data_IF_133968858248
#
_entry.id   IF_133968858248
#
_cell.length_a   1.000
_cell.length_b   1.000
_cell.length_c   1.000
_cell.angle_alpha   90.00
_cell.angle_beta   90.00
_cell.angle_gamma   90.00
#
_symmetry.space_group_name_H-M   'P 1'
#
loop_
_entity.id
_entity.type
_entity.pdbx_description
1 polymer ?
#
# COMPACT_ATOMS: atom_id res chain seq x y z
N UNK A 1 4.44 -92.01 -29.07
CA UNK A 1 4.34 -90.75 -28.89
C UNK A 1 4.65 -89.36 -28.98
N UNK A 2 5.49 -88.93 -30.31
CA UNK A 2 6.46 -88.13 -30.39
C UNK A 2 6.02 -86.87 -29.62
N UNK A 3 6.30 -86.78 -28.50
CA UNK A 3 6.07 -85.18 -27.67
C UNK A 3 6.49 -84.10 -28.95
N UNK A 4 5.99 -83.31 -28.88
CA UNK A 4 6.10 -82.05 -30.08
C UNK A 4 6.83 -81.25 -29.47
N UNK A 5 8.15 -81.34 -29.77
CA UNK A 5 8.93 -80.50 -28.73
C UNK A 5 8.84 -78.62 -28.76
N UNK A 6 7.89 -78.44 -30.10
CA UNK A 6 7.11 -76.90 -30.03
C UNK A 6 6.34 -76.60 -28.88
N UNK A 7 5.74 -77.93 -28.80
CA UNK A 7 4.54 -77.95 -27.51
C UNK A 7 5.47 -77.31 -26.31
N UNK A 8 5.96 -78.19 -26.10
CA UNK A 8 6.64 -78.03 -24.75
C UNK A 8 8.10 -76.38 -24.88
N UNK A 9 8.44 -75.96 -25.96
CA UNK A 9 8.84 -74.89 -25.76
C UNK A 9 7.81 -74.17 -25.79
N UNK A 10 6.84 -73.55 -26.36
CA UNK A 10 5.68 -72.47 -26.33
C UNK A 10 4.95 -72.88 -24.87
N UNK A 11 5.30 -73.57 -24.51
CA UNK A 11 4.88 -74.11 -22.63
C UNK A 11 5.49 -73.54 -21.80
N UNK A 12 6.96 -73.89 -22.33
CA UNK A 12 7.86 -73.20 -21.90
C UNK A 12 8.03 -71.40 -21.30
N UNK A 13 8.37 -70.99 -23.00
CA UNK A 13 7.81 -69.69 -22.65
C UNK A 13 6.71 -69.01 -22.37
N UNK A 14 5.63 -69.50 -22.55
CA UNK A 14 4.37 -68.93 -21.80
C UNK A 14 4.69 -68.71 -20.59
N UNK A 15 5.31 -69.67 -19.73
CA UNK A 15 5.33 -69.99 -18.44
C UNK A 15 6.59 -68.87 -17.70
N UNK A 16 7.88 -68.67 -18.99
CA UNK A 16 8.86 -67.46 -18.56
C UNK A 16 8.12 -65.93 -18.46
N UNK A 17 7.19 -66.05 -19.32
CA UNK A 17 6.37 -64.94 -19.74
C UNK A 17 5.37 -64.38 -18.16
N UNK A 18 4.81 -65.68 -18.00
CA UNK A 18 3.90 -65.26 -16.68
C UNK A 18 4.50 -65.06 -15.34
N UNK A 19 5.73 -65.80 -15.66
CA UNK A 19 7.16 -65.59 -14.23
C UNK A 19 7.24 -64.13 -14.20
N UNK A 20 7.44 -63.71 -15.33
CA UNK A 20 8.50 -61.62 -15.40
C UNK A 20 6.85 -61.41 -15.21
N UNK A 21 5.95 -61.04 -15.56
CA UNK A 21 4.73 -61.12 -15.36
C UNK A 21 4.19 -60.70 -13.80
N UNK A 22 4.94 -61.77 -13.11
CA UNK A 22 4.18 -62.18 -11.91
C UNK A 22 5.29 -61.39 -10.82
N UNK A 23 6.32 -61.56 -11.28
CA UNK A 23 7.59 -60.91 -10.35
C UNK A 23 8.49 -59.60 -10.73
N UNK A 24 7.93 -58.69 -12.29
CA UNK A 24 8.60 -57.57 -12.58
C UNK A 24 7.47 -56.50 -12.44
N UNK A 25 7.53 -55.11 -11.95
CA UNK A 25 6.53 -54.41 -11.92
C UNK A 25 7.92 -53.22 -12.02
N UNK A 26 7.24 -52.49 -13.17
CA UNK A 26 7.61 -51.30 -13.67
C UNK A 26 6.99 -49.75 -13.15
N UNK A 27 7.80 -48.57 -12.46
CA UNK A 27 7.38 -47.59 -11.93
C UNK A 27 7.78 -46.11 -13.37
N UNK A 28 6.74 -46.01 -13.19
CA UNK A 28 6.69 -44.91 -14.42
C UNK A 28 7.43 -43.60 -13.66
N UNK A 29 8.41 -42.62 -14.81
CA UNK A 29 9.66 -41.58 -14.59
C UNK A 29 8.76 -40.88 -13.50
N UNK A 30 7.23 -40.10 -13.38
CA UNK A 30 6.03 -38.89 -12.47
C UNK A 30 5.83 -39.98 -11.76
N UNK A 31 6.15 -40.93 -10.96
CA UNK A 31 5.74 -41.87 -10.01
C UNK A 31 6.79 -42.52 -9.44
N UNK A 32 7.30 -42.64 -7.96
CA UNK A 32 7.65 -43.58 -6.90
C UNK A 32 6.84 -44.60 -6.03
N UNK A 33 7.10 -45.45 -6.14
CA UNK A 33 6.62 -46.56 -5.28
C UNK A 33 7.47 -46.96 -4.31
N UNK A 34 6.21 -47.78 -2.90
CA UNK A 34 6.71 -48.02 -1.97
C UNK A 34 5.97 -49.41 -2.22
N UNK A 35 7.39 -50.41 -1.89
CA UNK A 35 6.92 -51.91 -1.57
C UNK A 35 7.26 -51.95 -0.43
N UNK A 36 5.86 -52.53 0.12
CA UNK A 36 5.57 -53.45 1.60
C UNK A 36 5.46 -54.64 1.45
N UNK A 37 5.94 -55.15 2.44
CA UNK A 37 6.15 -57.16 2.14
C UNK A 37 5.57 -57.10 4.20
N UNK A 38 4.46 -57.54 3.75
CA UNK A 38 3.53 -57.70 4.80
C UNK A 38 2.75 -56.79 5.62
N UNK A 39 2.56 -55.78 4.77
CA UNK A 39 1.97 -54.66 4.91
C UNK A 39 2.96 -53.26 5.69
N UNK A 40 4.46 -54.08 5.44
CA UNK A 40 5.22 -53.22 6.40
C UNK A 40 6.27 -52.67 5.10
N UNK A 41 6.17 -50.90 5.13
CA UNK A 41 6.98 -50.04 4.04
C UNK A 41 8.91 -51.29 4.29
N UNK A 42 9.26 -51.60 3.47
CA UNK A 42 10.46 -51.97 3.37
C UNK A 42 11.15 -51.40 2.17
N UNK A 43 10.91 -50.81 0.91
CA UNK A 43 11.68 -50.05 0.33
C UNK A 43 11.45 -49.05 -1.03
N UNK A 44 12.11 -48.40 -1.02
CA UNK A 44 11.19 -47.44 -1.90
C UNK A 44 11.89 -47.74 -3.57
N UNK A 45 11.32 -47.56 -4.33
CA UNK A 45 11.19 -48.08 -5.97
C UNK A 45 11.53 -47.03 -6.61
N UNK A 46 12.27 -46.08 -7.00
CA UNK A 46 12.89 -45.13 -8.37
C UNK A 46 12.04 -45.87 -9.54
N UNK A 47 11.85 -44.61 -10.69
CA UNK A 47 11.48 -45.26 -11.76
C UNK A 47 12.05 -45.96 -12.46
N UNK A 48 11.74 -47.00 -13.18
CA UNK A 48 12.02 -47.43 -13.51
C UNK A 48 11.88 -49.43 -13.39
N UNK A 49 12.24 -50.54 -14.04
CA UNK A 49 11.67 -52.07 -13.79
C UNK A 49 12.09 -52.24 -11.99
N UNK A 50 11.25 -52.94 -11.55
CA UNK A 50 11.86 -53.73 -10.59
C UNK A 50 11.35 -54.67 -10.46
N UNK A 51 11.88 -55.64 -9.30
CA UNK A 51 11.76 -56.64 -8.81
C UNK A 51 10.92 -56.84 -7.55
N UNK A 52 9.73 -57.75 -7.53
CA UNK A 52 8.79 -57.64 -6.67
C UNK A 52 8.58 -59.35 -6.02
N UNK A 53 8.29 -59.50 -4.84
CA UNK A 53 7.55 -60.98 -4.48
C UNK A 53 6.31 -61.67 -4.64
N UNK A 54 5.82 -62.18 -5.64
CA UNK A 54 4.51 -62.21 -6.11
C UNK A 54 3.61 -61.97 -4.64
N UNK A 55 2.49 -61.49 -4.50
CA UNK A 55 1.47 -61.66 -3.66
C UNK A 55 0.96 -63.15 -3.26
N UNK A 56 0.82 -63.12 -1.95
CA UNK A 56 0.59 -61.71 -0.48
C UNK A 56 1.88 -61.45 0.08
N UNK A 57 2.68 -62.02 -1.01
CA UNK A 57 4.52 -61.23 0.06
C UNK A 57 4.52 -60.02 0.24
N UNK A 58 4.46 -59.49 -0.85
CA UNK A 58 4.85 -58.22 -1.54
C UNK A 58 3.79 -57.04 -2.05
N UNK A 59 3.42 -56.03 -2.03
CA UNK A 59 2.38 -54.97 -2.45
C UNK A 59 2.88 -53.83 -2.80
N UNK A 60 2.67 -53.26 -4.18
CA UNK A 60 3.40 -52.17 -4.56
C UNK A 60 2.33 -50.72 -4.33
N UNK A 61 2.83 -49.92 -4.02
CA UNK A 61 1.40 -48.62 -3.84
C UNK A 61 2.59 -47.82 -4.65
N UNK A 62 1.65 -47.64 -5.92
CA UNK A 62 2.62 -45.86 -6.36
C UNK A 62 2.22 -44.66 -6.50
N UNK A 63 2.47 -43.85 -5.83
CA UNK A 63 2.49 -42.27 -5.73
C UNK A 63 2.89 -41.54 -6.86
N UNK A 64 2.26 -40.41 -7.24
CA UNK A 64 2.50 -38.99 -8.48
C UNK A 64 3.60 -38.06 -7.39
N UNK A 65 4.54 -38.14 -8.18
CA UNK A 65 5.51 -36.81 -7.23
C UNK A 65 5.00 -35.56 -8.00
N UNK A 66 4.70 -35.34 -9.53
CA UNK A 66 4.25 -33.75 -9.47
C UNK A 66 3.14 -33.63 -8.83
N UNK A 67 3.54 -32.05 -8.94
CA UNK A 67 2.91 -30.92 -7.98
C UNK A 67 1.27 -31.45 -7.97
N UNK A 68 0.22 -31.63 -6.69
CA UNK A 68 -0.56 -31.72 -6.96
C UNK A 68 -1.76 -30.17 -6.50
N UNK A 69 -2.46 -29.48 -6.77
CA UNK A 69 -3.41 -29.04 -6.64
C UNK A 69 -4.61 -29.30 -5.26
N UNK A 70 -4.67 -28.83 -4.19
CA UNK A 70 -5.32 -28.79 -3.26
C UNK A 70 -6.04 -27.31 -3.25
N UNK A 71 -7.30 -27.21 -2.74
CA UNK A 71 -8.54 -26.30 -2.68
C UNK A 71 -9.03 -26.02 -1.41
N UNK A 72 -8.68 -25.22 -0.54
CA UNK A 72 -9.46 -25.22 0.67
C UNK A 72 -10.72 -24.83 0.45
N UNK A 73 -11.09 -24.99 1.32
CA UNK A 73 -12.52 -24.67 1.82
C UNK A 73 -12.45 -22.94 2.41
N UNK A 74 -13.68 -22.06 1.78
CA UNK A 74 -13.95 -20.81 2.42
C UNK A 74 -13.76 -20.95 3.96
N UNK A 75 -13.28 -19.79 4.28
CA UNK A 75 -12.83 -19.97 5.75
C UNK A 75 -13.00 -18.57 6.13
N UNK A 76 -13.98 -18.61 7.13
CA UNK A 76 -14.16 -17.47 8.09
C UNK A 76 -12.91 -16.78 8.77
N UNK A 77 -12.13 -15.77 9.06
CA UNK A 77 -11.39 -15.35 9.85
C UNK A 77 -11.33 -14.19 10.16
N UNK A 78 -10.80 -13.77 11.21
CA UNK A 78 -11.10 -12.37 12.07
C UNK A 78 -9.83 -11.87 11.99
N UNK A 79 -9.49 -10.84 11.28
CA UNK A 79 -8.56 -9.47 11.19
C UNK A 79 -8.02 -9.13 12.34
N UNK A 80 -7.06 -8.32 12.37
CA UNK A 80 -6.30 -7.42 13.50
C UNK A 80 -7.55 -6.52 14.03
N UNK A 81 -8.04 -6.00 12.96
CA UNK A 81 -9.37 -4.88 13.66
C UNK A 81 -10.51 -5.72 13.24
N UNK A 82 -10.55 -6.76 13.65
CA UNK A 82 -11.77 -7.13 14.24
C UNK A 82 -12.93 -6.89 12.69
N UNK A 83 -12.13 -7.59 11.45
CA UNK A 83 -13.24 -7.63 10.35
C UNK A 83 -13.22 -8.84 9.88
N UNK A 84 -14.35 -9.28 9.83
CA UNK A 84 -14.64 -11.14 9.30
C UNK A 84 -14.43 -11.04 7.98
N UNK A 85 -13.31 -11.91 7.39
CA UNK A 85 -13.21 -11.97 6.56
C UNK A 85 -13.17 -13.28 5.88
N UNK A 86 -13.75 -13.19 4.46
CA UNK A 86 -13.97 -14.84 3.97
C UNK A 86 -13.01 -15.11 2.79
N UNK A 87 -11.98 -16.10 3.08
CA UNK A 87 -10.46 -16.37 2.38
C UNK A 87 -10.89 -17.52 1.99
N UNK A 88 -10.60 -18.04 0.82
CA UNK A 88 -10.13 -19.55 -0.09
C UNK A 88 -8.63 -18.97 -0.20
N UNK A 89 -8.05 -20.66 -0.27
CA UNK A 89 -6.78 -20.64 -0.46
C UNK A 89 -6.00 -21.80 -1.58
N UNK A 90 -5.45 -21.97 -1.98
CA UNK A 90 -4.96 -23.08 -2.92
C UNK A 90 -3.69 -23.16 -2.72
N UNK A 91 -3.51 -24.66 -2.76
CA UNK A 91 -1.90 -24.84 -2.46
C UNK A 91 -1.53 -26.19 -3.36
N UNK A 92 -0.08 -25.59 -4.07
CA UNK A 92 0.66 -26.63 -4.79
C UNK A 92 1.01 -27.61 -3.71
N UNK A 93 1.28 -28.82 -3.53
CA UNK A 93 1.94 -29.86 -3.26
C UNK A 93 2.17 -31.19 -3.76
N UNK A 94 3.35 -31.74 -3.34
CA UNK A 94 3.81 -33.15 -3.67
C UNK A 94 4.52 -34.09 -2.56
N UNK A 95 4.65 -35.51 -2.65
CA UNK A 95 5.19 -36.43 -2.26
C UNK A 95 6.63 -36.33 -2.30
N UNK A 96 7.47 -35.85 -1.46
CA UNK A 96 8.60 -36.22 -1.44
C UNK A 96 9.15 -37.24 -0.71
N UNK A 97 8.98 -37.88 0.21
CA UNK A 97 8.82 -39.34 1.11
C UNK A 97 7.95 -39.54 1.28
N UNK A 98 7.89 -40.89 0.12
CA UNK A 98 6.42 -41.53 0.28
C UNK A 98 6.70 -42.83 1.26
N UNK A 99 7.58 -43.12 1.31
CA UNK A 99 7.65 -43.65 2.80
C UNK A 99 6.94 -43.20 4.02
N UNK A 100 7.46 -42.36 4.58
CA UNK A 100 6.50 -41.05 5.71
C UNK A 100 5.32 -41.28 5.77
N UNK A 101 4.76 -40.46 3.86
CA UNK A 101 3.62 -40.15 3.80
C UNK A 101 2.77 -41.59 3.88
N UNK A 102 3.60 -43.01 3.21
CA UNK A 102 2.65 -44.24 3.41
C UNK A 102 2.10 -44.59 4.99
N UNK A 103 3.10 -44.15 5.87
CA UNK A 103 2.90 -44.50 7.13
C UNK A 103 1.76 -43.85 7.86
N UNK A 104 2.26 -42.53 7.31
CA UNK A 104 1.43 -41.36 8.14
C UNK A 104 -0.67 -41.40 7.53
N UNK A 105 -0.91 -41.88 6.36
CA UNK A 105 -1.82 -41.22 5.77
C UNK A 105 -2.43 -42.85 5.10
N UNK A 106 -2.67 -43.81 6.09
CA UNK A 106 -3.49 -45.31 6.05
C UNK A 106 -3.20 -45.77 4.77
N UNK A 107 -1.54 -46.15 4.81
CA UNK A 107 -1.62 -46.85 3.69
C UNK A 107 -1.16 -45.99 2.08
N UNK A 108 -1.31 -44.31 2.49
CA UNK A 108 -0.72 -43.64 1.42
C UNK A 108 -1.88 -43.10 1.09
N UNK A 109 -3.66 -42.77 1.06
CA UNK A 109 -5.00 -42.28 0.69
C UNK A 109 -4.69 -40.79 0.79
N UNK A 110 -4.75 -40.59 -0.98
CA UNK A 110 -4.48 -38.95 -0.68
C UNK A 110 -5.32 -38.17 0.11
N UNK A 111 -6.41 -38.82 -0.24
CA UNK A 111 -7.90 -38.15 0.80
C UNK A 111 -7.75 -37.47 1.94
N UNK A 112 -7.13 -38.83 2.99
CA UNK A 112 -6.54 -38.29 3.98
C UNK A 112 -5.31 -37.14 4.21
N UNK A 113 -4.69 -37.32 3.64
CA UNK A 113 -3.61 -36.23 3.18
C UNK A 113 -4.11 -34.66 3.21
N UNK A 114 -5.32 -34.74 2.21
CA UNK A 114 -5.89 -33.69 1.76
C UNK A 114 -6.70 -33.21 2.97
N UNK A 115 -7.12 -34.19 3.78
CA UNK A 115 -7.95 -33.58 4.70
C UNK A 115 -7.25 -32.93 5.67
N UNK A 116 -6.42 -33.98 5.96
CA UNK A 116 -5.25 -32.92 7.11
C UNK A 116 -3.92 -31.85 6.53
N UNK A 117 -4.13 -31.90 4.86
CA UNK A 117 -3.71 -30.71 4.84
C UNK A 117 -4.38 -29.38 4.83
N UNK A 118 -6.15 -29.93 4.60
CA UNK A 118 -6.93 -28.66 4.81
C UNK A 118 -7.03 -28.11 6.39
N UNK A 119 -6.95 -28.78 7.40
CA UNK A 119 -7.20 -28.33 8.84
C UNK A 119 -5.52 -28.02 8.86
N UNK A 120 -4.30 -28.41 8.02
CA UNK A 120 -3.28 -27.33 8.84
C UNK A 120 -3.59 -25.95 8.30
N UNK A 121 -3.99 -26.53 6.70
CA UNK A 121 -4.21 -24.99 5.94
C UNK A 121 -4.83 -23.36 6.43
N UNK A 122 -6.03 -24.35 7.40
CA UNK A 122 -7.09 -23.57 7.57
C UNK A 122 -6.00 -22.56 9.23
N UNK A 123 -5.57 -23.98 9.48
CA UNK A 123 -5.51 -23.42 10.99
C UNK A 123 -4.43 -22.23 10.69
N UNK A 124 -3.39 -21.99 9.85
CA UNK A 124 -2.14 -21.08 8.96
C UNK A 124 -3.15 -20.02 8.81
N UNK A 125 -4.27 -20.02 7.68
CA UNK A 125 -4.95 -18.92 7.46
C UNK A 125 -5.80 -18.08 8.31
N UNK A 126 -6.37 -19.03 9.81
CA UNK A 126 -6.93 -18.02 10.76
C UNK A 126 -5.86 -17.35 11.11
N UNK A 127 -4.55 -18.08 11.89
CA UNK A 127 -3.43 -17.52 12.54
C UNK A 127 -2.95 -16.48 11.78
N UNK A 128 -2.55 -16.17 10.41
CA UNK A 128 -2.23 -15.19 9.77
C UNK A 128 -2.83 -13.87 9.23
N UNK A 129 -4.49 -14.69 9.02
CA UNK A 129 -5.04 -13.28 8.76
C UNK A 129 -5.25 -12.52 10.11
N UNK A 130 -5.37 -13.26 11.37
CA UNK A 130 -5.26 -12.74 12.93
C UNK A 130 -4.20 -11.96 13.13
N UNK A 131 -3.40 -11.39 12.31
CA UNK A 131 -2.02 -10.46 12.44
C UNK A 131 -2.31 -9.53 11.92
N UNK A 132 -2.63 -9.48 10.62
CA UNK A 132 -2.94 -8.32 9.61
C UNK A 132 -4.58 -7.27 9.80
N UNK A 133 -4.07 -6.07 8.73
CA UNK A 133 -5.28 -5.58 9.15
C UNK A 133 -6.21 -6.09 7.99
N UNK A 134 -7.01 -5.01 7.82
CA UNK A 134 -8.21 -5.47 6.73
C UNK A 134 -7.43 -4.83 5.23
N UNK A 135 -6.94 -3.54 5.52
CA UNK A 135 -6.43 -2.53 5.07
C UNK A 135 -5.17 -3.74 3.80
N UNK A 136 -4.62 -4.55 4.45
CA UNK A 136 -3.32 -5.23 4.21
C UNK A 136 -4.00 -6.05 2.85
N UNK A 137 -5.15 -6.75 2.79
CA UNK A 137 -5.80 -7.64 2.31
C UNK A 137 -6.77 -6.73 0.78
N UNK A 138 -7.24 -5.71 1.42
CA UNK A 138 -8.05 -4.79 0.02
C UNK A 138 -7.51 -3.32 0.61
N UNK A 139 -6.88 -2.73 -0.77
CA UNK A 139 -6.68 -1.46 -0.87
C UNK A 139 -6.91 -1.13 -2.33
N UNK A 140 -7.59 0.68 -2.17
CA UNK A 140 -7.91 1.21 -3.34
C UNK A 140 -6.45 1.22 -4.15
N UNK A 141 -5.21 1.39 -3.60
CA UNK A 141 -4.32 1.41 -4.45
C UNK A 141 -3.53 0.51 -4.43
N UNK A 142 -2.91 -0.03 -5.50
CA UNK A 142 -2.12 -1.38 -5.72
C UNK A 142 -0.57 -1.77 -4.82
N UNK A 143 -0.62 -0.36 -4.61
CA UNK A 143 0.61 -0.36 -3.29
C UNK A 143 0.79 -0.49 -2.40
N UNK A 144 -1.23 -0.16 -1.85
CA UNK A 144 -1.32 -0.57 -0.59
C UNK A 144 -1.40 -2.08 0.47
N UNK A 145 -1.70 -3.13 -0.90
CA UNK A 145 -2.10 -4.33 -0.47
C UNK A 145 -0.32 -5.47 -0.29
N UNK A 146 -0.59 -5.89 1.01
CA UNK A 146 0.23 -6.78 1.06
C UNK A 146 0.39 -7.93 0.90
N UNK A 147 -0.55 -8.44 -0.16
CA UNK A 147 -0.95 -10.14 -0.64
C UNK A 147 0.14 -11.10 -0.70
N UNK A 148 1.32 -10.22 -1.41
CA UNK A 148 2.71 -11.08 -1.33
C UNK A 148 2.90 -11.80 -0.60
N UNK A 149 3.36 -10.89 0.53
CA UNK A 149 3.83 -10.71 1.98
C UNK A 149 2.69 -11.77 2.54
N UNK A 150 1.99 -11.76 2.86
CA UNK A 150 1.24 -12.43 3.36
C UNK A 150 0.87 -14.03 3.07
N UNK A 151 0.97 -14.34 1.98
CA UNK A 151 1.06 -15.65 1.24
C UNK A 151 2.34 -16.20 1.29
N UNK A 152 3.13 -15.88 1.42
CA UNK A 152 4.56 -15.87 1.69
C UNK A 152 4.39 -15.97 3.56
N UNK A 153 4.10 -15.29 4.43
CA UNK A 153 4.22 -15.61 5.93
C UNK A 153 3.06 -17.14 5.98
N UNK A 154 1.82 -17.36 5.26
CA UNK A 154 0.98 -18.34 5.20
C UNK A 154 2.14 -19.74 4.94
N UNK A 155 2.67 -19.29 3.90
CA UNK A 155 3.24 -20.67 3.16
C UNK A 155 4.61 -21.18 4.01
N UNK A 156 5.05 -20.36 4.96
CA UNK A 156 6.26 -20.29 5.70
C UNK A 156 5.49 -21.19 6.93
N UNK A 157 4.65 -20.44 7.64
CA UNK A 157 4.06 -21.19 9.09
C UNK A 157 3.31 -22.80 8.50
N UNK A 158 2.57 -22.94 7.29
CA UNK A 158 2.12 -24.18 6.77
C UNK A 158 3.52 -25.64 6.53
N UNK A 159 4.57 -24.60 6.02
CA UNK A 159 5.73 -25.46 5.35
C UNK A 159 6.26 -25.77 6.83
N UNK A 160 6.45 -25.18 7.97
CA UNK A 160 6.70 -25.16 8.91
C UNK A 160 6.36 -26.22 10.08
N UNK A 161 4.94 -26.50 9.41
CA UNK A 161 4.02 -27.59 10.24
C UNK A 161 3.99 -28.95 9.58
N UNK A 162 4.05 -28.96 8.46
CA UNK A 162 4.00 -30.09 7.53
C UNK A 162 5.46 -30.72 8.11
N UNK A 163 6.38 -29.65 8.11
CA UNK A 163 7.94 -30.38 8.21
C UNK A 163 7.69 -30.70 9.43
N UNK A 164 7.51 -30.16 10.62
CA UNK A 164 6.97 -30.65 12.43
C UNK A 164 6.76 -32.16 12.35
N UNK A 165 5.50 -32.49 11.49
CA UNK A 165 4.57 -33.49 11.64
C UNK A 165 5.37 -34.54 11.05
N UNK A 166 6.40 -34.27 9.88
CA UNK A 166 7.08 -35.51 9.07
C UNK A 166 6.05 -36.18 8.13
N UNK A 167 5.34 -35.48 7.26
CA UNK A 167 3.69 -35.99 6.66
C UNK A 167 4.44 -36.43 5.57
N UNK A 168 5.89 -36.38 5.35
CA UNK A 168 6.38 -37.07 3.70
C UNK A 168 5.87 -36.32 2.86
N UNK A 169 5.41 -35.02 2.76
CA UNK A 169 5.01 -33.89 1.28
C UNK A 169 5.70 -32.92 1.63
N UNK A 170 5.68 -31.62 0.69
CA UNK A 170 6.46 -30.80 0.18
C UNK A 170 5.50 -29.64 -0.24
N UNK A 171 5.40 -28.31 0.13
CA UNK A 171 4.24 -26.70 0.03
C UNK A 171 5.42 -26.61 -1.05
N UNK A 172 5.29 -26.09 -2.39
CA UNK A 172 5.46 -25.60 -3.34
C UNK A 172 5.11 -24.54 -3.26
N UNK A 173 3.89 -24.01 -3.23
CA UNK A 173 2.94 -22.80 -3.38
C UNK A 173 2.01 -22.42 -2.62
N UNK A 174 1.55 -21.53 -2.51
CA UNK A 174 0.32 -21.19 -1.42
C UNK A 174 -0.22 -19.70 -2.32
N UNK A 175 -1.50 -19.85 -2.26
CA UNK A 175 -1.97 -18.10 -2.80
C UNK A 175 -3.30 -18.33 -2.29
N UNK A 176 -3.76 -16.76 -2.45
CA UNK A 176 -5.71 -16.54 -1.79
C UNK A 176 -6.22 -16.16 -3.24
N UNK A 177 -7.28 -17.67 -3.19
CA UNK A 177 -7.96 -17.62 -4.53
C UNK A 177 -9.20 -16.64 -4.58
N UNK A 178 -9.46 -16.32 -2.93
CA UNK A 178 -10.70 -15.23 -3.02
C UNK A 178 -10.59 -14.65 -1.97
N UNK A 179 -10.60 -13.59 -2.06
CA UNK A 179 -11.50 -12.56 -0.64
C UNK A 179 -12.39 -12.12 -0.64
N UNK A 180 -13.60 -12.01 0.30
CA UNK A 180 -14.54 -11.68 0.81
C UNK A 180 -15.08 -11.36 2.12
N UNK A 181 -16.37 -10.64 1.99
CA UNK A 181 -17.03 -10.88 3.50
C UNK A 181 -18.14 -11.52 2.95
N UNK A 182 -18.57 -12.06 4.60
CA UNK A 182 -19.67 -12.56 4.63
C UNK A 182 -21.05 -11.78 4.26
N UNK A 183 -21.96 -12.34 3.32
CA UNK A 183 -22.79 -11.54 2.95
C UNK A 183 -23.98 -10.70 4.14
N UNK A 184 -24.05 -11.23 4.87
CA UNK A 184 -24.60 -11.03 6.33
C UNK A 184 -24.19 -9.48 7.06
N UNK A 185 -22.52 -9.43 7.18
CA UNK A 185 -21.90 -8.04 8.17
C UNK A 185 -21.62 -7.27 6.66
N UNK A 186 -21.56 -7.85 5.20
CA UNK A 186 -21.13 -6.77 4.43
C UNK A 186 -21.62 -5.31 4.54
N UNK A 187 -22.93 -5.03 4.92
CA UNK A 187 -23.40 -3.72 4.54
C UNK A 187 -22.94 -3.06 5.87
N UNK A 188 -22.99 -3.46 6.68
CA UNK A 188 -22.46 -2.92 8.65
C UNK A 188 -20.89 -2.62 8.42
N UNK A 189 -19.50 -3.99 7.58
CA UNK A 189 -18.80 -3.78 7.05
C UNK A 189 -18.07 -2.20 6.41
N UNK A 190 -19.08 -1.76 5.63
CA UNK A 190 -19.24 -0.78 4.14
C UNK A 190 -19.80 0.43 5.19
N UNK A 191 -20.32 0.62 5.97
CA UNK A 191 -20.74 1.51 6.86
C UNK A 191 -20.53 2.05 7.64
N UNK A 192 -19.36 1.00 8.62
CA UNK A 192 -18.06 1.35 9.29
C UNK A 192 -16.79 2.48 8.71
N UNK A 193 -16.60 1.25 7.19
CA UNK A 193 -15.46 1.77 6.57
C UNK A 193 -16.23 3.63 6.30
N UNK A 194 -17.26 3.83 5.40
CA UNK A 194 -17.36 4.77 5.06
C UNK A 194 -17.55 6.00 6.28
N UNK A 195 -18.16 4.95 7.55
CA UNK A 195 -17.92 6.28 9.23
C UNK A 195 -16.50 6.56 9.24
N UNK A 196 -15.34 5.56 8.93
CA UNK A 196 -14.32 5.70 9.68
C UNK A 196 -13.19 6.75 8.71
N UNK A 197 -13.60 7.06 7.14
CA UNK A 197 -13.35 7.67 6.14
C UNK A 197 -13.74 9.37 6.55
N UNK A 198 -14.97 9.10 6.81
CA UNK A 198 -15.71 10.86 6.80
C UNK A 198 -15.19 11.50 7.67
N UNK A 199 -14.50 10.71 9.16
CA UNK A 199 -14.02 11.00 10.24
C UNK A 199 -12.08 11.84 9.67
N UNK A 200 -12.29 10.53 8.98
CA UNK A 200 -10.62 11.20 8.28
C UNK A 200 -10.58 12.14 7.51
N UNK A 201 -11.53 12.42 6.88
CA UNK A 201 -11.89 13.69 6.17
C UNK A 201 -12.12 14.88 7.23
N UNK A 202 -12.93 15.05 8.01
CA UNK A 202 -12.79 15.67 8.45
C UNK A 202 -11.71 16.18 9.22
N UNK A 203 -11.20 15.47 10.15
CA UNK A 203 -9.70 15.86 10.38
C UNK A 203 -8.68 16.29 9.78
N UNK A 204 -8.53 15.97 8.22
CA UNK A 204 -7.93 16.83 7.60
C UNK A 204 -8.33 17.57 7.05
N UNK A 205 -9.94 17.81 6.88
CA UNK A 205 -10.29 19.12 6.65
C UNK A 205 -10.05 20.38 7.94
N UNK A 206 -10.20 19.69 8.92
CA UNK A 206 -10.06 20.84 10.31
C UNK A 206 -8.04 21.00 9.88
N UNK A 207 -7.57 19.84 9.84
CA UNK A 207 -6.31 20.38 9.64
C UNK A 207 -5.11 21.53 8.86
N UNK A 208 -5.55 21.06 7.46
CA UNK A 208 -6.19 21.78 6.21
C UNK A 208 -6.63 23.43 6.65
N UNK A 209 -7.63 24.15 7.01
CA UNK A 209 -8.17 25.02 7.63
C UNK A 209 -7.51 25.77 8.75
N UNK A 210 -6.87 25.33 9.51
CA UNK A 210 -5.99 25.62 10.78
C UNK A 210 -4.91 26.02 9.76
N UNK A 211 -4.32 25.23 8.92
CA UNK A 211 -2.29 25.48 8.74
C UNK A 211 -3.06 27.06 7.19
N UNK A 212 -4.26 26.83 6.40
CA UNK A 212 -4.37 28.11 5.79
C UNK A 212 -4.22 28.92 7.00
N UNK A 213 -5.53 29.14 7.99
CA UNK A 213 -5.38 30.06 9.10
C UNK A 213 -4.33 30.56 9.39
N UNK A 214 -3.57 29.51 9.86
CA UNK A 214 -2.41 30.43 10.30
C UNK A 214 -1.10 30.57 9.26
N UNK A 215 -0.85 30.41 8.22
CA UNK A 215 -0.41 31.14 6.81
C UNK A 215 -0.81 32.48 6.47
N UNK A 216 -1.85 32.64 6.54
CA UNK A 216 -2.77 33.68 6.58
C UNK A 216 -2.74 34.85 7.04
N UNK A 217 -2.28 34.57 8.55
CA UNK A 217 -1.68 35.06 9.92
C UNK A 217 -0.51 35.59 9.53
N UNK A 218 0.63 34.83 9.44
CA UNK A 218 2.13 35.06 9.10
C UNK A 218 1.80 35.67 7.95
N UNK A 219 1.23 35.50 6.65
CA UNK A 219 1.77 36.72 5.84
C UNK A 219 0.91 38.15 5.89
N UNK A 220 -0.44 38.26 6.64
CA UNK A 220 -1.15 39.67 7.14
C UNK A 220 0.24 40.06 7.96
N UNK A 221 0.71 39.25 8.90
CA UNK A 221 1.67 40.05 9.92
C UNK A 221 2.80 40.59 8.86
N UNK A 222 3.63 39.88 8.06
CA UNK A 222 4.65 40.00 7.70
C UNK A 222 4.39 41.52 6.60
N UNK A 223 3.05 41.43 6.27
CA UNK A 223 2.72 42.62 5.37
C UNK A 223 3.08 43.64 6.27
N UNK A 224 1.87 43.88 7.53
CA UNK A 224 2.10 45.01 8.40
C UNK A 224 3.18 45.22 8.73
N UNK A 225 3.97 44.14 9.00
CA UNK A 225 5.05 45.07 9.55
C UNK A 225 5.71 45.20 8.07
N UNK A 226 5.69 45.20 7.06
CA UNK A 226 6.48 45.66 6.17
C UNK A 226 5.95 47.12 6.10
N UNK A 227 4.70 47.17 5.90
CA UNK A 227 3.75 48.63 5.93
C UNK A 227 4.32 49.20 6.85
N UNK A 228 4.78 48.85 7.98
CA UNK A 228 4.82 49.89 9.20
C UNK A 228 6.10 50.52 9.03
N UNK A 229 7.24 49.16 8.33
CA UNK A 229 8.73 49.68 8.61
C UNK A 229 8.35 50.67 7.08
N UNK A 230 7.76 50.94 6.57
CA UNK A 230 7.41 51.77 5.22
C UNK A 230 7.17 52.98 5.95
N UNK A 231 6.05 53.08 6.76
CA UNK A 231 5.48 54.09 7.24
C UNK A 231 6.48 54.77 8.40
N UNK A 232 7.63 54.16 8.71
CA UNK A 232 8.22 54.57 9.78
C UNK A 232 9.45 55.29 8.77
N UNK A 233 10.21 54.97 7.66
CA UNK A 233 10.78 55.01 7.03
C UNK A 233 10.62 56.25 5.97
N UNK A 234 9.43 56.67 5.63
CA UNK A 234 8.50 57.63 5.28
C UNK A 234 8.61 58.86 5.83
N UNK A 235 7.78 59.01 7.45
CA UNK A 235 8.39 59.95 8.43
C UNK A 235 9.13 59.87 8.69
N UNK A 236 10.91 59.21 8.89
CA UNK A 236 11.79 59.66 8.83
C UNK A 236 12.60 60.13 7.89
N UNK A 237 12.22 60.07 6.30
CA UNK A 237 12.85 61.44 5.52
C UNK A 237 11.96 62.33 5.61
N UNK A 238 10.66 62.53 5.75
CA UNK A 238 9.64 63.42 6.10
C UNK A 238 10.72 64.54 6.85
N UNK A 239 10.71 64.19 7.96
CA UNK A 239 11.42 64.50 9.27
C UNK A 239 12.91 65.31 8.65
N UNK A 240 13.29 64.61 7.98
CA UNK A 240 14.84 64.99 7.60
C UNK A 240 14.49 65.99 6.32
N UNK A 241 13.21 65.63 5.53
CA UNK A 241 13.25 66.84 4.75
C UNK A 241 12.96 68.52 4.96
N UNK A 242 12.10 68.11 6.20
CA UNK A 242 11.30 69.34 6.81
C UNK A 242 13.00 70.00 7.70
N UNK A 243 13.50 69.17 8.58
CA UNK A 243 14.66 69.66 9.00
C UNK A 243 15.73 70.27 8.49
N UNK A 244 16.13 69.74 6.81
CA UNK A 244 16.47 70.73 5.99
C UNK A 244 16.26 71.60 5.65
N UNK A 245 14.68 72.06 5.24
CA UNK A 245 13.91 73.16 4.74
C UNK A 245 14.00 74.23 6.03
N UNK A 246 13.66 73.41 7.29
CA UNK A 246 14.04 74.84 8.61
C UNK A 246 15.24 75.04 8.58
N UNK A 247 16.42 74.58 8.39
CA UNK A 247 17.64 74.99 8.04
C UNK A 247 17.98 75.88 6.92
N UNK A 248 17.49 76.00 5.77
CA UNK A 248 17.09 76.37 4.80
C UNK A 248 16.73 78.29 4.53
N UNK A 249 15.13 78.02 5.46
CA UNK A 249 14.74 79.02 6.26
C UNK A 249 15.14 80.34 6.81
N UNK A 250 16.14 79.99 7.35
CA UNK A 250 17.30 80.75 7.91
C UNK A 250 17.84 81.93 6.63
N UNK A 251 17.71 81.60 5.24
CA UNK A 251 18.00 82.09 4.27
C UNK A 251 16.77 82.99 4.13
N UNK A 252 15.73 82.70 3.91
CA UNK A 252 14.39 83.41 4.32
C UNK A 252 13.91 84.86 4.89
N UNK A 253 14.82 84.66 6.09
CA UNK A 253 14.21 85.91 7.33
C UNK A 253 15.30 87.20 6.17
N UNK A 254 16.31 86.92 5.76
CA UNK A 254 17.19 87.72 4.56
C UNK A 254 16.28 88.67 3.81
N UNK A 255 15.21 88.25 3.18
CA UNK A 255 14.21 88.04 2.20
C UNK A 255 12.87 88.06 2.32
N UNK A 256 12.37 88.54 3.63
CA UNK A 256 10.46 87.88 3.88
C UNK A 256 9.29 88.39 2.97
N UNK A 257 9.93 88.56 1.88
CA UNK A 257 9.07 89.11 0.50
C UNK A 257 8.98 87.37 -0.33
N UNK A 258 10.10 87.18 -0.47
CA UNK A 258 10.40 86.01 -1.42
C UNK A 258 9.84 84.56 -0.57
N UNK A 259 10.17 84.82 0.95
CA UNK A 259 9.81 83.59 1.97
C UNK A 259 7.38 83.58 1.73
N UNK A 260 7.49 85.08 2.11
CA UNK A 260 5.47 84.84 1.74
C UNK A 260 5.16 84.21 0.58
N UNK A 261 5.92 84.88 -0.49
CA UNK A 261 5.70 84.23 -2.07
C UNK A 261 5.77 82.73 -2.23
N UNK A 262 6.81 82.35 -1.83
CA UNK A 262 6.69 80.79 -1.23
C UNK A 262 5.68 79.98 -0.63
N UNK A 263 5.61 80.52 0.43
CA UNK A 263 4.59 80.12 1.04
C UNK A 263 3.07 80.09 1.06
N UNK A 264 2.34 81.36 0.00
CA UNK A 264 1.57 81.36 -0.70
C UNK A 264 1.60 80.47 -2.20
N UNK A 265 2.68 79.84 -2.59
CA UNK A 265 2.57 79.10 -3.77
C UNK A 265 2.65 77.48 -3.40
N UNK A 266 3.16 77.43 -2.06
CA UNK A 266 3.08 76.24 -1.50
C UNK A 266 1.59 75.93 -1.12
N UNK A 267 0.87 76.50 -0.52
CA UNK A 267 -0.52 76.58 0.05
C UNK A 267 -1.51 76.76 -1.55
N UNK A 268 -0.86 77.28 -2.29
CA UNK A 268 -1.68 77.47 -3.66
C UNK A 268 -1.63 75.90 -4.20
N UNK A 269 -0.58 75.31 -4.48
CA UNK A 269 -0.26 73.63 -5.12
C UNK A 269 -0.82 72.68 -3.59
N UNK A 270 -0.92 73.35 -2.21
CA UNK A 270 -2.12 72.05 -1.44
C UNK A 270 -3.60 72.40 -1.67
N UNK A 271 -3.57 73.39 -2.21
CA UNK A 271 -5.32 73.68 -2.43
C UNK A 271 -5.31 72.98 -3.66
N UNK A 272 -4.75 72.74 -4.81
CA UNK A 272 -4.98 72.42 -6.26
C UNK A 272 -4.73 70.64 -5.98
N UNK A 273 -3.97 70.37 -5.37
CA UNK A 273 -3.70 68.93 -5.21
C UNK A 273 -4.88 67.81 -5.15
N UNK A 274 -5.73 68.53 -4.34
CA UNK A 274 -6.89 67.75 -4.54
C UNK A 274 -7.82 68.23 -5.53
N UNK A 275 -9.03 67.30 -6.03
CA UNK A 275 -9.86 66.92 -7.22
C UNK A 275 -10.76 68.09 -6.59
N UNK A 276 -10.68 69.07 -6.37
CA UNK A 276 -11.78 70.52 -5.24
C UNK A 276 -12.49 70.94 -6.34
N UNK A 277 -13.39 71.33 -6.58
CA UNK A 277 -13.83 72.73 -7.50
C UNK A 277 -13.65 73.61 -6.40
N UNK A 278 -12.46 74.76 -6.35
CA UNK A 278 -12.38 75.62 -5.76
C UNK A 278 -13.36 76.71 -6.00
N UNK A 279 -13.93 77.71 -5.62
CA UNK A 279 -14.90 79.03 -5.46
C UNK A 279 -13.79 79.73 -4.64
N UNK A 280 -12.72 81.11 -5.33
CA UNK A 280 -12.43 81.89 -4.88
C UNK A 280 -12.49 83.36 -5.22
N UNK A 281 -11.88 84.10 -4.06
CA UNK A 281 -11.68 85.10 -4.32
C UNK A 281 -10.72 85.76 -5.20
N UNK A 282 -10.43 86.33 -5.91
CA UNK A 282 -8.93 86.59 -6.63
C UNK A 282 -8.19 87.70 -6.23
N UNK A 283 -8.82 88.68 -4.89
CA UNK A 283 -8.23 89.87 -4.75
C UNK A 283 -7.05 89.22 -2.88
N UNK A 284 -7.72 88.01 -2.56
CA UNK A 284 -7.57 87.40 -1.35
C UNK A 284 -6.18 85.96 -1.57
N UNK A 285 -5.44 86.49 -0.46
CA UNK A 285 -4.23 85.17 -0.60
C UNK A 285 -4.92 83.79 -0.26
N UNK A 286 -4.25 83.15 -0.70
CA UNK A 286 -3.16 83.31 -2.07
C UNK A 286 -3.39 83.32 -3.56
N UNK A 287 -4.59 83.29 -3.47
CA UNK A 287 -5.30 83.70 -4.57
C UNK A 287 -5.16 84.91 -5.34
N UNK A 288 -4.73 85.93 -5.02
CA UNK A 288 -3.93 87.60 -4.94
C UNK A 288 -2.63 86.77 -6.24
N UNK A 289 -2.17 85.98 -6.50
CA UNK A 289 -1.00 85.55 -7.79
C UNK A 289 -1.59 85.29 -8.26
N UNK A 290 -2.56 85.01 -9.05
CA UNK A 290 -3.06 85.31 -10.20
C UNK A 290 -3.65 86.44 -10.53
N UNK A 291 -3.62 87.37 -10.03
CA UNK A 291 -3.28 89.32 -11.04
C UNK A 291 -2.36 90.02 -11.48
N UNK A 292 -0.95 88.61 -11.28
CA UNK A 292 0.05 89.53 -11.56
C UNK A 292 0.17 90.35 -10.69
N UNK A 293 2.14 90.13 -10.83
CA UNK A 293 2.76 91.27 -9.91
C UNK A 293 2.54 92.62 -10.35
N UNK A 294 1.61 93.42 -9.65
CA UNK A 294 1.31 95.29 -10.20
C UNK A 294 2.50 95.72 -9.95
N UNK A 295 3.28 96.07 -10.79
CA UNK A 295 4.38 96.96 -10.69
C UNK A 295 4.56 97.84 -10.70
N UNK A 296 4.03 98.29 -9.41
CA UNK A 296 4.25 99.45 -8.63
C UNK A 296 5.46 99.71 -8.29
N UNK A 297 6.45 99.70 -8.91
CA UNK A 297 7.84 100.15 -8.26
C UNK A 297 8.23 101.90 -8.90
N UNK A 298 7.58 102.87 -8.81
CA UNK A 298 8.46 103.74 -8.43
C UNK A 298 7.48 104.84 -7.47
N UNK A 299 8.13 105.14 -6.71
CA UNK A 299 8.93 106.39 -5.85
C UNK A 299 9.08 106.53 -4.79
#
# INVERSE_FOLDING_TARGET
MKRNLSTIIIGALLIIIFALLLFVFQVRQSEVAVVTTFSKPTRMADPGPHFKWPWPIEKVYTFDQRVQNFEGKLTESLTHDQFTLDTMIYIGWRITDPTNFFQRFRGGEISEAESRLGELARSAQINTVGKHLLSDFVSASPEGTKLDAIEKEMLEDLQSRVKVNNYGLEIEFLGLKKIGFPQAVTQAVFDRMKAERNVKISVLESEATTESARIKAEADLAASKMMNDADAQAQHIRGQGEAAAAAASVVFEKNPELASYLLRLNALEAALTNRATLIFDQSKPPFDLFNGISTNLVK
#
